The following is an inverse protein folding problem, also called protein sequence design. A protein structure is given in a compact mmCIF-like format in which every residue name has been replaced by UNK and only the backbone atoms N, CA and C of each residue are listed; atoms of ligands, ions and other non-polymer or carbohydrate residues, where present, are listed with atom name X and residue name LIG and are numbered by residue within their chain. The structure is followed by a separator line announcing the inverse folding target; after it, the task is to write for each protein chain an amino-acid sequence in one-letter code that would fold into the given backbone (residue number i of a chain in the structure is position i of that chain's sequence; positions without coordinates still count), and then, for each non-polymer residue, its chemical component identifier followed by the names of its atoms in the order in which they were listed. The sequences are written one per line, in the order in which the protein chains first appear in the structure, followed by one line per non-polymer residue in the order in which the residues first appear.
data_IF_831731034023
#
_entry.id   IF_831731034023
#
_cell.length_a   1.000
_cell.length_b   1.000
_cell.length_c   1.000
_cell.angle_alpha   90.00
_cell.angle_beta   90.00
_cell.angle_gamma   90.00
#
_symmetry.space_group_name_H-M   'P 1'
#
loop_
_entity.id
_entity.type
_entity.pdbx_description
1 polymer ?
#
# COMPACT_ATOMS: atom_id res chain seq x y z
N UNK A 1 -5.94 16.30 1.70
CA UNK A 1 -4.66 16.22 2.95
C UNK A 1 -5.32 16.22 4.49
N UNK A 2 -6.17 17.11 4.51
CA UNK A 2 -7.06 16.73 5.64
C UNK A 2 -7.26 15.81 6.84
N UNK A 3 -7.83 14.24 5.95
CA UNK A 3 -7.53 12.95 6.84
C UNK A 3 -6.03 12.28 7.01
N UNK A 4 -5.22 12.41 5.72
CA UNK A 4 -4.22 12.19 6.22
C UNK A 4 -3.29 13.15 7.61
N UNK A 5 -4.31 14.24 7.53
CA UNK A 5 -3.11 15.05 8.71
C UNK A 5 -3.84 14.70 10.29
N UNK A 6 -5.62 14.35 9.83
CA UNK A 6 -6.31 13.72 11.12
C UNK A 6 -5.67 12.44 11.81
N UNK A 7 -5.26 11.42 11.17
CA UNK A 7 -4.97 10.03 11.74
C UNK A 7 -3.21 10.31 12.10
N UNK A 8 -3.51 9.59 13.50
CA UNK A 8 -1.95 9.48 14.16
C UNK A 8 -0.56 9.19 13.86
N UNK A 9 0.14 10.22 13.73
CA UNK A 9 1.60 9.58 12.74
C UNK A 9 2.03 7.71 13.32
N UNK A 10 1.85 7.60 14.46
CA UNK A 10 2.87 6.30 14.80
C UNK A 10 1.80 5.23 14.24
N UNK A 11 0.60 5.19 14.17
CA UNK A 11 -0.41 4.47 13.44
C UNK A 11 -0.33 4.30 12.03
N UNK A 12 0.48 5.04 10.96
CA UNK A 12 0.34 4.93 9.91
C UNK A 12 1.61 4.22 9.28
N UNK A 13 1.54 3.47 8.34
CA UNK A 13 2.33 2.61 7.97
C UNK A 13 2.50 2.50 6.30
N UNK A 14 3.76 2.14 5.51
CA UNK A 14 4.08 2.16 4.04
C UNK A 14 4.18 0.52 3.86
N UNK A 15 3.29 0.13 3.00
CA UNK A 15 3.79 -1.19 2.64
C UNK A 15 4.93 -1.07 1.39
N UNK A 16 5.97 -2.05 1.94
CA UNK A 16 6.67 -2.41 0.97
C UNK A 16 6.86 -2.57 -0.56
N UNK A 17 6.04 -3.00 -0.68
CA UNK A 17 5.24 -3.05 -1.82
C UNK A 17 5.08 -1.43 -2.81
N UNK A 18 4.41 -0.53 -2.06
CA UNK A 18 4.13 0.78 -2.41
C UNK A 18 5.42 1.32 -2.57
N UNK A 19 6.57 1.21 -1.48
CA UNK A 19 7.69 1.77 -1.88
C UNK A 19 8.15 1.08 -3.56
N UNK A 20 8.25 -0.12 -3.84
CA UNK A 20 8.83 -0.53 -5.10
C UNK A 20 7.92 0.14 -6.31
N UNK A 21 6.71 0.31 -5.92
CA UNK A 21 5.84 1.02 -7.23
C UNK A 21 6.59 2.17 -7.31
N UNK A 22 6.41 2.98 -6.13
CA UNK A 22 6.95 4.75 -6.26
C UNK A 22 8.59 4.45 -7.13
N UNK A 23 9.63 3.43 -6.60
CA UNK A 23 10.83 3.58 -7.13
C UNK A 23 10.96 3.54 -8.60
N UNK A 24 10.32 2.35 -9.27
CA UNK A 24 9.36 2.15 -10.42
C UNK A 24 9.21 3.10 -11.08
N UNK A 25 8.23 3.81 -10.94
CA UNK A 25 8.14 5.52 -11.01
C UNK A 25 9.05 6.32 -11.16
N UNK A 26 10.22 6.73 -10.35
CA UNK A 26 10.90 7.46 -10.63
C UNK A 26 12.39 6.81 -11.31
N UNK A 27 12.27 5.49 -11.62
CA UNK A 27 13.28 4.83 -12.93
C UNK A 27 12.72 4.86 -14.12
N UNK A 28 11.47 4.91 -14.25
CA UNK A 28 10.46 5.72 -15.40
C UNK A 28 10.28 6.86 -15.96
N UNK A 29 11.33 7.85 -14.91
CA UNK A 29 10.89 9.82 -15.25
C UNK A 29 11.62 9.86 -16.40
N UNK A 30 11.18 10.72 -17.00
CA UNK A 30 10.86 11.18 -18.44
C UNK A 30 12.79 12.04 -18.84
N UNK A 31 13.14 12.47 -17.39
CA UNK A 31 14.09 13.54 -17.62
C UNK A 31 14.85 13.24 -16.24
N UNK A 32 16.37 13.29 -16.22
CA UNK A 32 17.33 13.45 -15.08
C UNK A 32 16.97 14.32 -14.05
N UNK A 33 16.41 15.70 -14.59
CA UNK A 33 15.83 16.40 -13.40
C UNK A 33 14.75 15.75 -12.22
N UNK A 34 13.35 15.32 -13.08
CA UNK A 34 12.39 14.94 -12.96
C UNK A 34 12.92 13.84 -11.84
N UNK A 35 13.37 12.94 -12.57
CA UNK A 35 14.33 11.76 -11.96
C UNK A 35 14.93 11.84 -10.25
N UNK A 36 15.84 12.65 -10.22
CA UNK A 36 16.70 12.96 -9.53
C UNK A 36 15.70 13.61 -7.85
N UNK A 37 14.28 14.42 -8.56
CA UNK A 37 13.75 15.21 -7.40
C UNK A 37 12.53 13.94 -7.02
N UNK A 38 12.00 12.92 -7.57
CA UNK A 38 11.91 12.34 -7.28
C UNK A 38 12.31 11.14 -6.48
N UNK A 39 13.33 11.12 -6.76
CA UNK A 39 14.25 10.26 -6.03
C UNK A 39 14.66 10.81 -4.60
N UNK A 40 14.81 12.26 -4.65
CA UNK A 40 15.15 12.86 -3.33
C UNK A 40 13.51 12.35 -2.65
N UNK A 41 12.47 12.98 -2.88
CA UNK A 41 11.21 12.51 -2.51
C UNK A 41 11.24 11.22 -1.73
N UNK A 42 11.26 10.24 -2.42
CA UNK A 42 11.36 8.77 -1.86
C UNK A 42 12.13 8.35 -0.47
N UNK A 43 13.32 9.15 -0.87
CA UNK A 43 14.27 9.50 -0.20
C UNK A 43 14.35 9.93 1.18
N UNK A 44 13.12 10.98 1.27
CA UNK A 44 12.26 11.65 2.40
C UNK A 44 10.90 10.69 2.73
N UNK A 45 10.99 10.20 1.99
CA UNK A 45 8.89 9.47 2.44
C UNK A 45 9.85 8.12 3.46
N UNK A 46 11.27 7.60 2.76
CA UNK A 46 11.51 6.40 3.78
C UNK A 46 12.24 7.01 5.03
N UNK A 47 13.17 8.30 4.86
CA UNK A 47 12.97 8.51 6.30
C UNK A 47 11.65 8.83 7.18
N UNK A 48 10.80 9.37 6.66
CA UNK A 48 10.03 9.38 7.45
C UNK A 48 8.94 8.00 8.06
N UNK A 49 8.90 7.09 7.21
CA UNK A 49 8.19 5.59 7.94
C UNK A 49 9.36 5.07 8.43
N UNK A 50 10.80 4.93 7.99
CA UNK A 50 11.60 4.29 8.40
C UNK A 50 11.38 2.46 9.16
N UNK A 51 11.03 2.32 10.17
CA UNK A 51 10.70 1.29 11.19
C UNK A 51 8.92 0.63 10.76
N UNK A 52 8.79 1.40 10.02
CA UNK A 52 7.28 1.90 9.64
C UNK A 52 6.71 1.25 8.27
N UNK A 53 7.91 1.28 7.31
CA UNK A 53 7.78 -0.04 6.27
C UNK A 53 7.79 -1.70 6.39
N UNK A 54 6.20 -2.25 6.04
CA UNK A 54 5.68 -3.46 6.54
C UNK A 54 6.77 -3.84 5.47
N UNK A 55 7.19 -5.27 5.74
CA UNK A 55 7.52 -6.14 5.28
C UNK A 55 6.79 -7.09 4.75
N UNK A 56 6.91 -8.21 3.80
CA UNK A 56 6.29 -9.53 3.30
C UNK A 56 6.68 -10.65 4.49
N UNK A 57 6.12 -11.13 5.18
CA UNK A 57 6.55 -12.40 6.23
C UNK A 57 5.42 -13.39 5.38
N UNK A 58 5.98 -14.42 6.34
CA UNK A 58 4.98 -16.09 6.26
C UNK A 58 3.29 -15.09 6.72
N UNK A 59 3.22 -14.47 7.28
CA UNK A 59 1.36 -14.29 8.01
C UNK A 59 1.22 -13.53 6.46
N UNK A 60 1.88 -12.54 6.07
CA UNK A 60 1.48 -11.60 5.13
C UNK A 60 1.37 -12.66 3.36
N UNK A 61 2.25 -13.64 3.41
CA UNK A 61 1.95 -14.90 2.06
C UNK A 61 1.08 -15.63 2.76
N UNK A 62 0.45 -15.99 3.79
CA UNK A 62 -0.40 -16.81 3.87
C UNK A 62 -1.75 -16.04 3.67
N UNK A 63 -1.72 -14.69 4.16
CA UNK A 63 -3.01 -13.90 3.85
C UNK A 63 -3.11 -13.68 2.00
N UNK A 64 -1.84 -13.34 1.47
CA UNK A 64 -2.11 -13.54 0.15
C UNK A 64 -2.80 -14.54 -0.69
N UNK A 65 -2.06 -15.94 -0.10
CA UNK A 65 -2.62 -17.03 -0.91
C UNK A 65 -4.16 -17.08 -0.24
N UNK A 66 -4.53 -16.46 0.70
CA UNK A 66 -6.00 -16.91 1.00
C UNK A 66 -6.92 -15.51 0.22
N UNK A 67 -6.48 -14.62 -0.08
CA UNK A 67 -7.46 -13.73 -1.60
C UNK A 67 -7.60 -14.87 -2.02
N UNK A 68 -5.78 -14.91 -2.79
CA UNK A 68 -6.35 -15.53 -4.34
C UNK A 68 -7.05 -16.38 -4.34
N UNK A 69 -7.00 -18.04 -3.46
CA UNK A 69 -8.30 -18.49 -3.27
C UNK A 69 -9.56 -18.35 -3.36
N UNK A 70 -9.41 -17.11 -2.13
CA UNK A 70 -11.30 -16.91 -2.48
C UNK A 70 -11.70 -15.96 -3.46
N UNK A 71 -11.10 -15.36 -4.17
CA UNK A 71 -11.54 -14.20 -5.58
C UNK A 71 -11.71 -15.17 -6.48
N UNK A 72 -10.45 -16.58 -6.75
CA UNK A 72 -10.54 -17.27 -7.68
C UNK A 72 -11.64 -18.09 -7.68
N UNK A 73 -12.19 -18.31 -6.49
CA UNK A 73 -13.67 -19.49 -6.39
C UNK A 73 -14.51 -18.77 -6.55
N UNK A 74 -14.52 -17.73 -6.44
CA UNK A 74 -15.41 -16.20 -6.93
C UNK A 74 -15.58 -15.85 -8.24
N UNK A 75 -14.48 -16.33 -9.32
CA UNK A 75 -14.50 -16.24 -10.88
C UNK A 75 -13.68 -15.17 -11.55
N UNK A 76 -13.14 -14.41 -10.48
CA UNK A 76 -12.89 -12.97 -9.99
C UNK A 76 -10.76 -13.44 -9.95
N UNK A 77 -10.36 -12.30 -10.27
CA UNK A 77 -9.12 -12.36 -10.10
C UNK A 77 -8.44 -10.60 -9.23
N UNK A 78 -7.25 -10.30 -9.17
CA UNK A 78 -6.64 -9.22 -8.61
C UNK A 78 -5.33 -9.60 -8.69
N UNK A 79 -4.88 -7.93 -9.12
CA UNK A 79 -3.34 -7.45 -9.23
C UNK A 79 -2.44 -8.36 -8.44
N UNK A 80 -1.18 -8.97 -8.15
CA UNK A 80 -0.36 -9.36 -7.07
C UNK A 80 0.21 -8.11 -6.38
N UNK A 81 0.60 -6.90 -6.82
CA UNK A 81 0.43 -5.97 -5.97
C UNK A 81 -0.42 -5.70 -5.39
N UNK A 82 -1.62 -5.12 -5.75
CA UNK A 82 -2.83 -5.02 -4.60
C UNK A 82 -3.31 -6.10 -3.65
N UNK A 83 -2.76 -7.22 -4.42
CA UNK A 83 -2.97 -8.47 -2.99
C UNK A 83 -2.15 -7.98 -2.06
N UNK A 84 -1.20 -8.26 -2.51
CA UNK A 84 0.05 -8.29 -1.17
C UNK A 84 0.09 -7.13 -0.30
N UNK A 85 -0.46 -5.72 -0.89
CA UNK A 85 -0.72 -4.59 -0.09
C UNK A 85 -1.93 -4.59 0.87
N UNK A 86 -3.02 -5.88 0.57
CA UNK A 86 -4.22 -5.70 1.28
C UNK A 86 -3.78 -7.05 2.21
N UNK A 87 -3.23 -8.18 1.26
CA UNK A 87 -2.99 -8.91 2.52
C UNK A 87 -1.64 -8.61 3.84
N UNK A 88 -0.85 -7.70 3.48
CA UNK A 88 -0.34 -6.57 4.42
C UNK A 88 -0.95 -6.48 5.33
N UNK A 89 -2.55 -5.42 5.23
CA UNK A 89 -3.00 -5.38 5.82
C UNK A 89 -4.06 -6.42 6.65
N UNK A 90 -4.29 -7.56 6.30
CA UNK A 90 -5.35 -8.16 6.47
C UNK A 90 -4.30 -8.98 7.32
N UNK A 91 -2.98 -9.09 7.44
CA UNK A 91 -2.07 -10.20 8.24
C UNK A 91 -1.69 -9.13 9.62
N UNK A 92 -2.07 -8.02 9.61
CA UNK A 92 -1.80 -7.39 10.90
C UNK A 92 -3.02 -6.31 11.69
N UNK A 93 -4.05 -6.87 10.90
CA UNK A 93 -5.44 -5.88 11.04
C UNK A 93 -5.70 -4.62 11.35
N UNK A 94 -5.25 -4.23 9.77
CA UNK A 94 -5.13 -2.92 9.65
C UNK A 94 -5.86 -2.21 8.27
N UNK A 95 -6.04 -1.31 8.18
CA UNK A 95 -7.02 -0.61 7.08
C UNK A 95 -6.21 0.49 6.38
N UNK A 96 -6.60 -0.33 4.86
CA UNK A 96 -5.64 0.43 3.61
C UNK A 96 -6.64 1.17 3.48
N UNK A 97 -5.69 2.79 3.21
CA UNK A 97 -6.20 3.62 2.63
C UNK A 97 -6.08 3.73 1.34
N UNK A 98 -7.05 4.19 0.27
CA UNK A 98 -6.79 3.58 -1.08
C UNK A 98 -8.04 4.00 -1.65
N UNK A 99 -7.58 4.46 -2.96
CA UNK A 99 -9.16 5.28 -4.23
C UNK A 99 -9.57 4.21 -4.57
N UNK A 100 -8.92 2.68 -4.82
CA UNK A 100 -9.23 1.17 -5.36
C UNK A 100 -10.12 1.02 -4.49
N UNK A 101 -11.28 -0.21 -5.13
CA UNK A 101 -11.68 -1.32 -4.32
C UNK A 101 -11.06 -2.12 -3.71
N UNK A 102 -10.84 -2.65 -2.89
CA UNK A 102 -10.02 -3.94 -2.23
C UNK A 102 -10.96 -4.47 -1.25
N UNK A 103 -12.22 -4.43 -1.08
CA UNK A 103 -12.81 -4.46 -0.17
C UNK A 103 -13.24 -6.67 -0.22
N UNK A 104 -13.61 -6.41 -1.54
CA UNK A 104 -13.25 -8.13 -2.12
C UNK A 104 -11.83 -9.22 -1.55
N UNK A 105 -10.85 -8.05 -1.37
CA UNK A 105 -9.97 -8.94 -0.18
C UNK A 105 -10.23 -9.78 1.14
N UNK A 106 -11.44 -9.07 1.45
CA UNK A 106 -11.55 -9.11 2.97
C UNK A 106 -10.82 -8.17 3.69
N UNK A 107 -9.69 -7.24 3.30
CA UNK A 107 -9.32 -6.05 4.24
C UNK A 107 -10.09 -4.98 4.67
N UNK A 108 -10.16 -4.47 5.59
CA UNK A 108 -10.93 -3.36 5.76
C UNK A 108 -10.32 -2.00 4.88
N UNK A 109 -10.89 -0.94 4.08
CA UNK A 109 -10.61 -0.66 3.16
C UNK A 109 -11.01 1.24 3.22
N UNK A 110 -10.66 2.21 3.72
CA UNK A 110 -11.05 3.56 3.94
C UNK A 110 -10.24 4.41 2.49
N UNK A 111 -11.30 4.88 1.80
CA UNK A 111 -11.29 5.66 0.72
C UNK A 111 -10.91 7.28 1.30
N UNK A 112 -9.68 7.79 1.56
CA UNK A 112 -9.70 9.24 2.44
C UNK A 112 -9.71 10.54 1.47
N UNK A 113 -10.26 10.25 0.07
CA UNK A 113 -11.29 11.09 -0.44
C UNK A 113 -12.37 11.51 -0.67
N UNK A 114 -13.31 10.32 -0.19
CA UNK A 114 -14.82 10.22 0.22
C UNK A 114 -15.28 10.54 2.41
N UNK A 115 -13.85 10.66 3.00
CA UNK A 115 -14.15 11.15 4.26
C UNK A 115 -14.58 12.97 4.33
N UNK A 116 -15.63 12.71 4.26
CA UNK A 116 -15.53 14.41 4.56
C UNK A 116 -15.49 14.48 6.60
N UNK A 117 -14.44 15.59 6.76
CA UNK A 117 -14.30 15.72 7.90
C UNK A 117 -15.14 16.88 8.71
#
# INVERSE_FOLDING_TARGET
MAWFRSTARPNRFLSVITVAEIEAGVAAAPDPVRQARYAQALAAVRHEFLDRIAPIGEPEAAAFLTIHKTLKAAGTSIDPPDALIAATALANGWTVATRKHLARTGALVVNPWEQQL
#
